data_IF_163674764193
#
_entry.id   IF_163674764193
#
_cell.length_a   1.000
_cell.length_b   1.000
_cell.length_c   1.000
_cell.angle_alpha   90.00
_cell.angle_beta   90.00
_cell.angle_gamma   90.00
#
_symmetry.space_group_name_H-M   'P 1'
#
loop_
_entity.id
_entity.type
_entity.pdbx_description
1 polymer ?
#
# COMPACT_ATOMS: atom_id res chain seq x y z
N UNK A 1 2.24 23.65 4.61
CA UNK A 1 2.99 22.98 4.16
C UNK A 1 2.86 21.67 3.15
N UNK A 2 3.00 21.89 2.02
CA UNK A 2 2.93 20.43 1.24
C UNK A 2 3.61 19.35 1.62
N UNK A 3 3.85 17.68 1.91
CA UNK A 3 4.45 17.00 2.64
C UNK A 3 5.57 17.15 0.93
N UNK A 4 6.50 16.98 1.33
CA UNK A 4 7.63 16.46 0.44
C UNK A 4 8.25 15.60 0.47
N UNK A 5 7.57 14.39 -1.05
CA UNK A 5 7.45 13.32 -1.31
C UNK A 5 8.78 13.37 -2.71
N UNK A 6 9.63 14.14 -2.70
CA UNK A 6 10.84 13.64 -2.89
C UNK A 6 11.42 12.42 -2.86
N UNK A 7 11.35 11.36 -4.23
CA UNK A 7 12.11 9.90 -4.18
C UNK A 7 13.14 10.08 -3.60
N UNK A 8 14.30 10.51 -3.62
CA UNK A 8 15.25 10.16 -2.59
C UNK A 8 14.92 10.66 -0.93
N UNK A 9 14.33 11.46 -0.48
CA UNK A 9 13.41 11.69 0.88
C UNK A 9 12.89 10.38 1.67
N UNK A 10 11.81 10.28 0.74
CA UNK A 10 10.71 8.49 0.65
C UNK A 10 11.96 7.77 0.67
N UNK A 11 12.30 7.75 -0.12
CA UNK A 11 13.70 6.45 -0.03
C UNK A 11 14.61 6.28 1.41
N UNK A 12 15.44 7.31 1.64
CA UNK A 12 16.17 7.30 2.74
C UNK A 12 15.18 7.13 4.22
N UNK A 13 14.19 7.71 4.11
CA UNK A 13 13.65 7.58 5.10
C UNK A 13 12.78 6.11 5.70
N UNK A 14 12.50 5.74 4.13
CA UNK A 14 12.02 4.12 4.14
C UNK A 14 13.36 3.25 4.49
N UNK A 15 14.61 3.28 3.82
CA UNK A 15 15.28 2.78 4.10
C UNK A 15 15.98 2.35 5.93
N UNK A 16 15.80 3.84 6.26
CA UNK A 16 16.22 3.87 7.61
C UNK A 16 15.38 2.48 8.55
N UNK A 17 14.16 2.68 8.40
CA UNK A 17 13.68 2.07 9.45
C UNK A 17 13.38 1.09 8.22
N UNK A 18 13.13 0.24 7.63
CA UNK A 18 12.80 -1.04 6.87
C UNK A 18 13.60 -2.28 8.05
N UNK A 19 14.20 -2.35 8.97
CA UNK A 19 14.55 -3.47 9.74
C UNK A 19 13.21 -3.72 10.63
N UNK A 20 12.65 -2.54 10.96
CA UNK A 20 12.07 -2.80 12.31
C UNK A 20 10.42 -1.49 11.43
N UNK A 21 10.29 -1.58 10.26
CA UNK A 21 8.72 -1.47 9.59
C UNK A 21 7.77 -2.15 9.96
N UNK A 22 8.07 -3.80 10.22
CA UNK A 22 6.71 -4.28 10.20
C UNK A 22 6.15 -4.33 11.67
N UNK A 23 7.28 -4.44 12.54
CA UNK A 23 7.25 -4.32 13.84
C UNK A 23 6.20 -2.88 14.24
N UNK A 24 6.76 -2.00 13.69
CA UNK A 24 6.17 -0.22 13.98
C UNK A 24 4.83 -0.60 13.51
N UNK A 25 4.31 -0.93 12.37
CA UNK A 25 3.00 -0.86 11.60
C UNK A 25 2.50 -1.39 12.43
N UNK A 26 2.94 -2.87 12.44
CA UNK A 26 1.64 -3.85 13.43
C UNK A 26 1.70 -3.55 14.55
N UNK A 27 2.53 -2.52 15.84
CA UNK A 27 1.82 -1.62 16.87
C UNK A 27 1.12 -0.84 16.42
N UNK A 28 1.70 0.28 15.67
CA UNK A 28 0.50 1.70 15.44
C UNK A 28 -0.74 1.26 15.10
N UNK A 29 -1.06 0.15 14.39
CA UNK A 29 -2.18 -0.50 13.61
C UNK A 29 -2.72 -1.36 14.87
N UNK A 30 -2.05 -1.52 16.31
CA UNK A 30 -2.92 -3.20 16.78
C UNK A 30 -3.44 -4.28 16.08
N UNK A 31 -1.89 -4.33 15.54
CA UNK A 31 -2.05 -5.95 14.48
C UNK A 31 -3.65 -5.43 13.66
N UNK A 32 -4.24 -4.52 13.60
CA UNK A 32 -5.66 -4.42 12.65
C UNK A 32 -5.19 -4.28 11.22
N UNK A 33 -3.62 -4.08 10.97
CA UNK A 33 -3.67 -4.18 9.28
C UNK A 33 -3.30 -5.38 8.68
N UNK A 34 -3.35 -6.48 9.86
CA UNK A 34 -3.54 -7.76 9.39
C UNK A 34 -4.76 -8.36 8.42
N UNK A 35 -6.08 -7.62 9.08
CA UNK A 35 -7.34 -7.89 8.87
C UNK A 35 -7.49 -7.06 7.46
N UNK A 36 -7.11 -5.69 7.45
CA UNK A 36 -6.92 -5.16 6.60
C UNK A 36 -6.47 -5.93 5.19
N UNK A 37 -5.21 -5.74 5.36
CA UNK A 37 -4.87 -7.05 4.10
C UNK A 37 -5.78 -7.90 3.69
N UNK A 38 -6.21 -9.24 4.80
CA UNK A 38 -7.11 -10.10 4.69
C UNK A 38 -8.13 -9.44 4.10
N UNK A 39 -9.04 -8.66 4.23
CA UNK A 39 -10.00 -8.08 3.72
C UNK A 39 -9.83 -7.58 2.22
N UNK A 40 -8.78 -7.01 1.49
CA UNK A 40 -8.49 -6.72 0.56
C UNK A 40 -8.56 -7.99 -0.37
N UNK A 41 -7.14 -9.19 0.17
CA UNK A 41 -6.87 -10.02 -0.68
C UNK A 41 -8.82 -10.93 -1.01
N UNK A 42 -9.14 -11.48 -0.09
CA UNK A 42 -10.68 -11.78 0.20
C UNK A 42 -11.62 -11.02 -0.66
N UNK A 43 -11.49 -9.46 -1.10
CA UNK A 43 -12.56 -9.19 -2.11
C UNK A 43 -12.02 -9.29 -3.49
N UNK A 44 -10.86 -9.36 -3.78
CA UNK A 44 -10.13 -9.46 -4.62
C UNK A 44 -10.68 -11.12 -5.10
N UNK A 45 -10.61 -11.04 -6.84
CA UNK A 45 -10.92 -12.71 -7.08
C UNK A 45 -10.13 -12.97 -8.36
N UNK A 46 -8.62 -13.49 -7.66
CA UNK A 46 -7.57 -13.88 -8.38
C UNK A 46 -7.42 -15.58 -9.23
N UNK A 47 -8.69 -15.30 -10.05
CA UNK A 47 -9.42 -16.75 -10.66
C UNK A 47 -8.46 -17.08 -11.66
N UNK A 48 -7.68 -16.12 -12.43
CA UNK A 48 -6.55 -16.48 -13.50
C UNK A 48 -5.48 -17.09 -13.01
N UNK A 49 -4.72 -17.98 -14.19
CA UNK A 49 -3.50 -18.34 -13.62
C UNK A 49 -2.71 -17.16 -14.11
N UNK A 50 -2.83 -15.63 -14.19
CA UNK A 50 -1.85 -14.87 -14.87
C UNK A 50 -1.38 -14.40 -13.29
N UNK A 51 -0.26 -13.54 -13.78
CA UNK A 51 0.19 -13.19 -12.36
C UNK A 51 -0.26 -11.85 -11.86
N UNK A 52 -0.26 -11.92 -10.56
CA UNK A 52 -0.64 -10.33 -9.41
C UNK A 52 0.98 -9.35 -9.07
N UNK A 53 0.65 -7.92 -9.86
CA UNK A 53 1.43 -7.73 -9.15
C UNK A 53 0.91 -6.62 -7.41
N UNK A 54 2.21 -6.39 -6.76
CA UNK A 54 1.82 -5.41 -5.38
C UNK A 54 2.93 -4.58 -5.74
N UNK A 55 2.61 -3.46 -5.90
CA UNK A 55 3.15 -1.72 -5.89
C UNK A 55 3.27 -1.36 -4.87
N UNK A 56 4.56 -0.27 -4.34
CA UNK A 56 4.96 -0.03 -3.15
C UNK A 56 5.00 -1.19 -2.28
N UNK A 57 5.07 -2.18 -2.65
CA UNK A 57 5.23 -3.30 -1.64
C UNK A 57 5.46 -3.28 -0.25
N UNK A 58 6.85 -2.43 0.14
CA UNK A 58 7.50 -2.67 0.95
C UNK A 58 8.42 -4.08 1.22
N UNK A 59 8.08 -4.58 2.67
CA UNK A 59 8.53 -5.69 3.00
C UNK A 59 7.64 -7.34 2.20
N UNK A 60 6.86 -6.93 1.86
CA UNK A 60 5.95 -7.72 1.24
C UNK A 60 4.71 -8.54 1.70
N UNK A 61 4.74 -7.31 3.12
CA UNK A 61 2.99 -7.87 3.62
C UNK A 61 1.92 -8.47 2.65
N UNK A 62 1.36 -7.74 1.87
CA UNK A 62 0.12 -7.36 0.70
C UNK A 62 0.29 -9.15 -0.17
N UNK A 63 1.70 -8.97 -0.76
CA UNK A 63 1.96 -10.13 -1.69
C UNK A 63 2.36 -11.47 -0.81
N UNK A 64 2.44 -11.57 0.28
CA UNK A 64 2.53 -13.00 1.04
C UNK A 64 0.71 -12.80 1.70
N UNK A 65 0.20 -12.38 1.27
CA UNK A 65 -1.51 -12.77 2.10
C UNK A 65 -2.11 -13.13 0.72
N UNK A 66 -1.11 -12.53 -0.60
CA UNK A 66 -2.10 -13.16 -2.21
C UNK A 66 -1.62 -14.65 -1.68
N UNK A 67 -0.36 -14.85 -1.95
CA UNK A 67 -0.06 -15.76 -2.41
C UNK A 67 -0.42 -17.24 -1.18
N UNK A 68 -0.83 -16.90 -0.17
CA UNK A 68 -1.52 -17.40 0.46
C UNK A 68 -3.00 -17.67 0.45
N UNK A 69 -3.63 -16.68 0.29
CA UNK A 69 -5.00 -16.56 -0.35
C UNK A 69 -5.53 -17.48 -1.98
N UNK A 70 -3.90 -17.59 -2.70
CA UNK A 70 -4.00 -18.04 -3.98
C UNK A 70 -3.10 -19.98 -4.33
N UNK A 71 -2.74 -20.30 -2.97
CA UNK A 71 -2.12 -21.41 -2.16
C UNK A 71 -1.07 -21.78 -2.83
N UNK A 72 0.09 -20.49 -3.08
CA UNK A 72 1.00 -20.93 -4.32
C UNK A 72 1.10 -21.34 -5.55
N UNK A 73 -0.31 -20.89 -6.34
CA UNK A 73 -1.04 -21.14 -7.83
C UNK A 73 -0.43 -20.35 -8.08
N UNK A 74 -0.30 -19.12 -8.18
CA UNK A 74 -0.33 -17.96 -8.76
C UNK A 74 0.74 -16.77 -8.20
N UNK A 75 1.37 -16.74 -9.79
CA UNK A 75 2.81 -15.92 -9.20
C UNK A 75 2.67 -14.71 -8.99
N UNK A 76 3.47 -13.74 -7.95
CA UNK A 76 3.47 -12.64 -7.13
C UNK A 76 4.35 -11.88 -7.47
N UNK A 77 4.25 -10.66 -7.97
CA UNK A 77 5.63 -9.86 -8.63
C UNK A 77 5.36 -8.47 -7.50
N UNK A 78 6.16 -8.63 -6.33
CA UNK A 78 6.37 -7.56 -5.16
C UNK A 78 7.64 -6.02 -5.94
N UNK A 79 6.67 -5.36 -6.05
CA UNK A 79 7.66 -3.91 -6.69
C UNK A 79 7.59 -2.90 -5.62
N UNK A 80 9.06 -2.23 -5.58
CA UNK A 80 8.88 -1.24 -4.53
C UNK A 80 10.36 -0.83 -4.79
N UNK A 81 10.75 0.55 -5.22
CA UNK A 81 11.38 1.61 -5.38
C UNK A 81 12.52 1.45 -4.39
N UNK A 82 12.73 1.30 -2.82
CA UNK A 82 13.38 1.45 -1.98
C UNK A 82 13.60 -0.20 -1.89
N UNK A 83 15.22 -0.22 -2.06
CA UNK A 83 16.10 -1.50 -2.21
C UNK A 83 15.89 -2.26 -0.45
N UNK A 84 16.23 -1.27 0.44
CA UNK A 84 16.27 -2.05 1.97
C UNK A 84 15.17 -2.72 2.08
N UNK A 85 13.79 -2.32 1.58
CA UNK A 85 12.65 -2.80 2.02
C UNK A 85 12.69 -4.03 1.06
N UNK A 86 12.45 -4.23 -0.07
CA UNK A 86 12.93 -5.40 -0.59
C UNK A 86 13.78 -6.35 0.26
N UNK A 87 15.04 -5.71 0.22
CA UNK A 87 15.56 -6.87 0.88
C UNK A 87 15.37 -7.75 2.00
N UNK A 88 14.51 -6.95 3.35
CA UNK A 88 13.83 -7.55 4.03
C UNK A 88 12.74 -8.73 3.73
N UNK A 89 12.08 -8.38 2.86
CA UNK A 89 11.07 -9.12 2.04
C UNK A 89 11.66 -10.09 1.25
N UNK A 90 12.59 -10.07 0.70
CA UNK A 90 13.67 -11.85 0.54
C UNK A 90 13.73 -12.25 1.48
N UNK A 91 14.52 -11.46 2.22
CA UNK A 91 14.77 -12.57 3.91
C UNK A 91 13.41 -13.06 4.51
N UNK A 92 12.40 -12.55 4.15
CA UNK A 92 11.02 -13.25 4.67
C UNK A 92 10.57 -14.23 3.69
N UNK A 93 10.84 -14.13 2.64
CA UNK A 93 10.52 -15.11 1.18
C UNK A 93 11.40 -16.46 1.97
N UNK A 94 12.72 -16.40 1.66
CA UNK A 94 13.70 -17.23 2.24
C UNK A 94 13.42 -18.27 3.00
N UNK A 95 12.75 -17.69 4.32
CA UNK A 95 11.98 -18.46 5.08
C UNK A 95 10.69 -19.68 4.93
N UNK A 96 10.33 -19.22 4.03
CA UNK A 96 9.25 -20.05 3.41
C UNK A 96 9.14 -20.39 2.38
N UNK A 97 9.43 -21.53 2.53
CA UNK A 97 9.36 -23.23 1.77
C UNK A 97 8.20 -22.86 0.89
N UNK A 98 8.40 -23.20 -0.39
CA UNK A 98 7.51 -22.97 -1.64
C UNK A 98 7.14 -21.62 -2.00
N UNK A 99 7.55 -20.58 -1.65
CA UNK A 99 7.21 -19.09 -2.21
C UNK A 99 7.45 -18.86 -3.54
N UNK A 100 6.32 -18.17 -4.47
CA UNK A 100 6.80 -17.55 -5.45
C UNK A 100 6.68 -16.30 -6.23
N UNK A 101 6.87 -15.39 -4.82
CA UNK A 101 7.28 -13.70 -4.54
C UNK A 101 8.55 -13.94 -5.49
N UNK A 102 8.73 -12.92 -6.42
CA UNK A 102 9.63 -12.33 -7.03
C UNK A 102 9.54 -10.50 -6.14
N UNK A 103 11.14 -10.45 -5.84
CA UNK A 103 10.99 -9.01 -5.68
C UNK A 103 11.27 -8.10 -6.37
N UNK A 104 11.17 -7.29 -7.07
CA UNK A 104 11.61 -6.11 -7.64
C UNK A 104 11.91 -4.87 -7.49
N UNK A 105 12.98 -4.18 -8.02
CA UNK A 105 13.43 -3.02 -7.89
C UNK A 105 12.31 -1.94 -9.04
N UNK A 106 11.20 -0.78 -8.38
CA UNK A 106 11.11 -0.18 -9.40
C UNK A 106 9.89 0.68 -9.00
N UNK A 107 10.38 1.86 -9.97
CA UNK A 107 9.19 2.79 -9.55
C UNK A 107 7.59 2.94 -9.94
N UNK A 108 6.61 3.26 -9.04
CA UNK A 108 5.10 2.67 -9.32
C UNK A 108 4.75 3.86 -10.60
N UNK A 109 5.03 5.24 -10.72
CA UNK A 109 5.51 5.85 -11.92
C UNK A 109 5.99 5.00 -12.82
N UNK A 110 6.82 4.28 -13.28
CA UNK A 110 7.12 4.05 -14.23
C UNK A 110 7.24 2.40 -14.41
N UNK A 111 6.56 1.65 -14.36
CA UNK A 111 6.71 -0.01 -14.26
C UNK A 111 7.32 -0.44 -15.31
N UNK A 112 8.37 -1.15 -15.03
CA UNK A 112 9.46 -1.91 -16.27
C UNK A 112 8.22 -3.28 -16.66
N UNK A 113 6.79 -3.26 -16.78
CA UNK A 113 6.34 -4.41 -17.49
C UNK A 113 5.15 -3.82 -18.55
N UNK A 114 5.08 -4.89 -18.98
CA UNK A 114 4.44 -4.80 -20.33
C UNK A 114 2.65 -4.10 -19.92
N UNK A 115 2.37 -4.04 -20.92
CA UNK A 115 0.72 -3.63 -21.18
C UNK A 115 -0.20 -4.77 -20.67
N UNK A 116 -1.40 -4.59 -20.10
CA UNK A 116 -2.09 -5.46 -20.05
C UNK A 116 -1.18 -7.19 -19.70
N UNK A 117 -0.84 -6.88 -18.79
CA UNK A 117 0.22 -8.55 -18.61
C UNK A 117 -0.43 -9.01 -16.70
N UNK A 118 -0.40 -8.01 -16.06
CA UNK A 118 -1.62 -8.55 -14.78
C UNK A 118 -3.16 -8.71 -14.55
N UNK A 119 -3.65 -9.92 -13.97
CA UNK A 119 -4.56 -10.18 -13.57
C UNK A 119 -5.50 -9.06 -12.37
N UNK A 120 -4.45 -8.77 -11.06
CA UNK A 120 -4.67 -8.01 -9.88
C UNK A 120 -3.49 -7.15 -9.90
N UNK A 121 -3.42 -5.88 -9.90
CA UNK A 121 -2.35 -4.76 -9.44
C UNK A 121 -2.55 -4.19 -8.31
N UNK A 122 -2.24 -4.30 -7.18
CA UNK A 122 -2.15 -3.69 -5.88
C UNK A 122 -1.04 -2.57 -5.52
N UNK A 123 -1.75 -1.86 -4.82
CA UNK A 123 -0.64 -1.22 -3.43
C UNK A 123 -1.53 -0.80 -2.09
N UNK A 124 -0.88 -1.21 -0.86
CA UNK A 124 -1.34 -1.00 0.71
C UNK A 124 -0.58 -0.37 1.47
N UNK A 125 -0.96 0.96 1.41
CA UNK A 125 -0.45 1.93 2.42
C UNK A 125 0.93 2.83 1.86
N UNK A 126 1.07 2.52 0.51
CA UNK A 126 2.63 3.16 -0.03
C UNK A 126 1.98 3.89 -0.93
N UNK A 127 0.32 4.32 -2.27
CA UNK A 127 0.46 5.15 -2.76
C UNK A 127 0.23 6.48 -2.81
N UNK A 128 0.35 6.77 -1.20
CA UNK A 128 0.28 8.36 -0.68
C UNK A 128 1.92 8.89 -0.42
N UNK A 129 2.44 7.49 -1.02
CA UNK A 129 4.09 8.00 -0.93
C UNK A 129 4.47 8.37 -2.43
N UNK A 130 3.92 8.36 -3.32
CA UNK A 130 4.47 8.37 -4.59
C UNK A 130 4.13 9.71 -5.27
N UNK A 131 5.54 10.28 -5.76
CA UNK A 131 5.14 11.96 -5.79
C UNK A 131 4.07 12.16 -7.04
N UNK A 132 3.98 11.69 -7.99
CA UNK A 132 2.88 11.98 -8.79
C UNK A 132 1.74 10.54 -8.72
N UNK A 133 0.59 10.62 -7.83
CA UNK A 133 0.05 9.87 -7.43
C UNK A 133 -1.05 9.09 -8.84
N UNK A 134 -1.14 10.37 -9.62
CA UNK A 134 -2.20 10.16 -10.96
C UNK A 134 -1.48 9.27 -11.97
N UNK A 135 0.11 9.50 -12.26
CA UNK A 135 0.97 8.79 -13.13
C UNK A 135 1.01 7.45 -12.30
N UNK A 136 1.06 7.34 -11.03
CA UNK A 136 1.29 5.82 -10.52
C UNK A 136 -0.06 4.89 -10.85
N UNK A 137 -1.38 5.91 -10.75
CA UNK A 137 -2.61 5.06 -10.66
C UNK A 137 -2.83 4.90 -12.53
N UNK A 138 -2.06 5.99 -13.29
CA UNK A 138 -1.94 5.58 -14.73
C UNK A 138 -1.56 4.06 -15.07
N UNK A 139 0.07 3.98 -14.30
CA UNK A 139 0.84 2.80 -14.40
C UNK A 139 0.33 1.58 -14.40
N UNK A 140 -0.55 1.68 -12.89
CA UNK A 140 -1.23 0.50 -12.18
C UNK A 140 -2.64 -0.16 -13.17
N UNK A 141 -3.08 0.86 -13.83
CA UNK A 141 -3.75 0.69 -15.09
C UNK A 141 -3.30 0.20 -16.17
N UNK A 142 -2.38 0.41 -16.70
CA UNK A 142 -1.76 0.51 -17.97
C UNK A 142 -1.30 -1.11 -17.71
N UNK A 143 -0.46 -1.37 -16.66
CA UNK A 143 -0.22 -2.81 -16.60
C UNK A 143 -0.95 -3.89 -16.23
N UNK A 144 -2.40 -3.39 -15.64
CA UNK A 144 -3.31 -4.61 -15.58
C UNK A 144 -4.39 -5.22 -16.67
N UNK A 145 -4.41 -6.14 -17.02
CA UNK A 145 -5.02 -6.64 -18.32
C UNK A 145 -6.61 -6.31 -18.06
N UNK A 146 -7.32 -6.18 -19.33
CA UNK A 146 -8.72 -5.98 -19.62
C UNK A 146 -9.78 -6.87 -18.32
N UNK A 147 -10.28 -6.31 -17.88
CA UNK A 147 -11.11 -6.88 -17.13
C UNK A 147 -10.40 -7.37 -15.71
N UNK A 148 -9.18 -7.12 -15.28
CA UNK A 148 -8.44 -7.16 -14.29
C UNK A 148 -8.78 -6.34 -12.98
N UNK A 149 -8.37 -6.33 -12.02
CA UNK A 149 -8.20 -5.49 -10.93
C UNK A 149 -7.55 -4.53 -10.56
N UNK A 150 -7.52 -3.60 -9.92
CA UNK A 150 -6.42 -2.22 -9.70
C UNK A 150 -7.25 -2.42 -8.04
N UNK A 151 -6.18 -2.64 -7.44
CA UNK A 151 -6.64 -2.85 -5.58
C UNK A 151 -5.65 -1.50 -4.85
N UNK A 152 -5.95 -0.27 -4.11
CA UNK A 152 -5.52 0.22 -3.36
C UNK A 152 -5.94 0.69 -1.94
N UNK A 153 -5.31 -0.11 -0.58
CA UNK A 153 -5.80 0.24 0.30
C UNK A 153 -4.74 0.90 1.21
N UNK A 154 -5.56 2.25 1.67
CA UNK A 154 -4.36 3.04 1.89
C UNK A 154 -5.64 3.72 3.29
N UNK A 155 -4.83 4.50 4.29
CA UNK A 155 -5.52 5.41 5.38
C UNK A 155 -6.38 6.32 4.94
N UNK A 156 -7.61 6.54 5.81
CA UNK A 156 -7.99 7.58 5.30
C UNK A 156 -9.16 8.11 6.72
N UNK A 157 -9.32 9.22 6.89
CA UNK A 157 -9.58 9.94 8.15
C UNK A 157 -11.38 9.28 8.10
N UNK A 158 -11.98 9.01 8.99
CA UNK A 158 -13.61 8.77 9.35
C UNK A 158 -14.22 9.91 9.31
N UNK A 159 -15.27 9.32 8.79
CA UNK A 159 -16.42 10.48 8.02
C UNK A 159 -17.80 11.02 9.53
N UNK A 160 -17.75 9.76 10.70
CA UNK A 160 -19.01 10.01 11.21
C UNK A 160 -18.11 9.71 12.49
N UNK A 161 -18.69 11.00 13.38
CA UNK A 161 -18.57 11.04 15.02
C UNK A 161 -18.93 10.08 15.71
N UNK A 162 -18.57 9.66 16.81
CA UNK A 162 -17.62 10.28 17.21
C UNK A 162 -15.83 9.80 16.81
N UNK A 163 -15.65 8.69 16.17
CA UNK A 163 -15.19 7.97 15.80
C UNK A 163 -13.87 9.28 15.32
N UNK A 164 -14.56 9.86 14.59
CA UNK A 164 -13.56 11.30 13.17
C UNK A 164 -13.19 11.60 14.88
N UNK A 165 -13.52 12.19 15.73
CA UNK A 165 -12.94 13.18 16.69
C UNK A 165 -11.74 12.60 17.72
N UNK A 166 -12.11 11.04 17.96
CA UNK A 166 -10.82 10.30 18.40
C UNK A 166 -9.82 9.68 17.38
N UNK A 167 -10.11 8.96 16.36
CA UNK A 167 -9.14 9.42 15.60
C UNK A 167 -8.48 10.52 15.10
N UNK A 168 -8.81 11.59 15.44
CA UNK A 168 -8.51 12.83 15.20
C UNK A 168 -7.52 13.34 16.20
N UNK A 169 -7.72 13.18 17.37
CA UNK A 169 -7.17 13.10 18.61
C UNK A 169 -5.84 12.12 18.79
N UNK A 170 -5.93 10.73 18.33
CA UNK A 170 -4.71 9.53 18.66
C UNK A 170 -3.61 10.14 17.58
N UNK A 171 -4.19 10.29 16.16
CA UNK A 171 -3.42 10.96 14.86
C UNK A 171 -2.44 12.67 15.58
N UNK A 172 -2.97 13.08 16.25
CA UNK A 172 -2.38 14.27 17.13
C UNK A 172 -1.55 14.08 17.93
N UNK A 173 -2.12 13.52 19.18
CA UNK A 173 -1.64 13.76 20.24
C UNK A 173 -0.38 11.81 20.70
N UNK A 174 -1.11 10.69 20.45
CA UNK A 174 -0.28 9.56 20.88
C UNK A 174 0.57 9.13 19.65
N UNK A 175 0.37 9.39 18.21
CA UNK A 175 0.97 8.83 17.10
C UNK A 175 2.81 9.61 17.38
N UNK A 176 2.06 11.03 17.25
CA UNK A 176 3.51 11.32 17.70
C UNK A 176 5.10 11.18 18.84
N UNK A 177 3.94 10.57 19.91
CA UNK A 177 5.10 10.36 20.97
C UNK A 177 5.62 9.07 21.05
N UNK A 178 4.40 8.12 20.35
CA UNK A 178 4.75 7.13 19.96
C UNK A 178 6.45 6.73 19.11
N UNK A 179 5.84 7.61 17.82
CA UNK A 179 7.00 8.05 16.78
C UNK A 179 8.23 7.92 17.84
N UNK A 180 8.54 9.18 18.55
CA UNK A 180 9.73 9.56 19.31
C UNK A 180 10.34 8.60 20.37
N UNK A 181 9.37 7.88 21.20
CA UNK A 181 9.27 6.62 21.75
C UNK A 181 10.51 5.71 21.07
N UNK A 182 9.91 5.57 20.11
CA UNK A 182 10.49 4.43 19.31
C UNK A 182 11.97 4.54 18.06
N UNK A 183 11.93 5.73 17.67
CA UNK A 183 12.84 5.91 17.19
C UNK A 183 13.69 7.52 17.83
N UNK A 184 14.71 6.97 18.68
CA UNK A 184 15.46 7.71 18.90
C UNK A 184 16.31 8.93 18.14
N UNK A 185 16.20 8.81 16.79
CA UNK A 185 16.79 9.61 15.92
C UNK A 185 15.70 9.55 14.61
N UNK A 186 15.08 9.04 14.35
CA UNK A 186 13.93 9.23 13.01
C UNK A 186 12.50 9.67 13.46
N UNK A 187 12.90 11.10 13.66
CA UNK A 187 10.98 12.07 14.31
C UNK A 187 10.51 11.98 12.98
N UNK A 188 11.60 11.97 11.92
CA UNK A 188 10.62 12.71 10.38
C UNK A 188 9.59 11.49 10.12
N UNK A 189 9.76 10.41 9.83
CA UNK A 189 8.86 9.44 9.61
C UNK A 189 7.69 9.39 10.31
N UNK A 190 7.47 10.08 11.46
CA UNK A 190 6.24 9.84 12.03
C UNK A 190 5.24 11.02 11.95
N UNK A 191 6.32 12.16 11.94
CA UNK A 191 5.56 13.66 11.91
C UNK A 191 4.96 13.80 10.04
N UNK A 192 5.46 12.73 8.91
CA UNK A 192 5.59 12.54 8.02
C UNK A 192 3.90 11.77 7.97
N UNK A 193 3.88 10.35 8.66
CA UNK A 193 2.61 10.02 8.00
C UNK A 193 1.10 10.73 8.34
N UNK A 194 1.03 11.55 9.34
CA UNK A 194 -0.38 12.40 9.88
C UNK A 194 -0.37 13.62 8.66
N UNK A 195 0.54 13.98 8.33
CA UNK A 195 0.33 14.89 7.20
C UNK A 195 0.06 14.27 5.55
N UNK A 196 0.99 12.72 5.61
CA UNK A 196 0.22 12.13 4.30
C UNK A 196 -0.85 11.65 3.68
N UNK A 197 -1.04 11.08 5.40
CA UNK A 197 -2.50 11.00 4.93
C UNK A 197 -3.48 11.84 4.77
N UNK A 198 -3.27 12.98 5.19
CA UNK A 198 -4.28 14.38 5.53
C UNK A 198 -4.43 15.17 4.11
N UNK A 199 -3.44 15.03 3.16
CA UNK A 199 -3.09 15.63 1.83
C UNK A 199 -3.81 13.96 0.92
N UNK A 200 -3.59 13.28 1.02
CA UNK A 200 -3.97 12.22 0.22
C UNK A 200 -5.40 12.36 -0.01
N UNK A 201 -6.00 12.26 -1.79
CA UNK A 201 -7.00 11.93 -1.36
C UNK A 201 -7.85 10.59 -1.56
N UNK A 202 -9.53 10.95 -0.70
CA UNK A 202 -9.72 9.68 -0.26
C UNK A 202 -11.04 9.50 -0.50
N UNK A 203 -11.73 8.60 -0.70
CA UNK A 203 -13.34 8.00 -0.39
C UNK A 203 -13.17 8.43 -2.33
N UNK A 204 -14.33 9.12 -2.55
CA UNK A 204 -14.73 9.46 -4.15
C UNK A 204 -14.09 9.96 -4.73
N UNK A 205 -12.81 10.75 -4.31
CA UNK A 205 -11.38 11.86 -4.79
C UNK A 205 -10.71 10.40 -5.50
N UNK A 206 -10.73 9.62 -4.68
CA UNK A 206 -9.38 8.48 -5.02
C UNK A 206 -10.35 8.07 -6.02
N UNK A 207 -11.50 7.54 -5.99
CA UNK A 207 -12.23 6.85 -6.83
C UNK A 207 -12.30 7.00 -8.08
N UNK A 208 -12.43 8.94 -8.18
CA UNK A 208 -12.33 9.73 -9.65
C UNK A 208 -11.22 9.33 -10.46
N UNK A 209 -10.26 9.71 -9.66
CA UNK A 209 -8.43 9.58 -10.00
C UNK A 209 -8.61 8.31 -10.91
N UNK A 210 -9.26 7.60 -10.14
CA UNK A 210 -9.25 5.91 -10.53
C UNK A 210 -9.69 5.73 -11.85
N UNK A 211 -10.47 6.14 -11.79
CA UNK A 211 -11.88 6.42 -13.22
C UNK A 211 -10.72 7.09 -14.31
N UNK A 212 -10.48 8.63 -14.16
CA UNK A 212 -9.43 9.04 -15.19
C UNK A 212 -8.24 8.31 -15.38
N UNK A 213 -7.28 7.93 -14.26
CA UNK A 213 -6.19 6.74 -14.87
C UNK A 213 -6.28 5.47 -16.22
N UNK A 214 -8.16 5.40 -16.01
CA UNK A 214 -8.71 4.26 -17.29
C UNK A 214 -9.28 3.41 -16.41
N UNK A 215 -9.65 2.82 -15.75
CA UNK A 215 -10.50 2.19 -14.82
C UNK A 215 -12.19 2.63 -15.37
N UNK A 216 -12.29 1.70 -15.85
CA UNK A 216 -13.79 1.65 -16.36
C UNK A 216 -15.21 1.66 -14.75
N UNK A 217 -14.80 0.89 -13.98
CA UNK A 217 -15.34 1.15 -12.57
C UNK A 217 -14.35 1.24 -11.17
N UNK A 218 -14.88 2.32 -10.54
CA UNK A 218 -13.64 2.31 -9.06
C UNK A 218 -14.67 2.10 -8.40
N UNK A 219 -15.14 1.86 -6.91
CA UNK A 219 -15.71 1.59 -5.38
C UNK A 219 -14.91 1.36 -4.50
N UNK A 220 -15.38 2.50 -3.39
CA UNK A 220 -14.68 2.09 -2.12
C UNK A 220 -14.90 1.52 -1.12
N UNK A 221 -14.62 0.68 -0.19
CA UNK A 221 -14.91 0.42 1.01
C UNK A 221 -14.53 0.43 2.53
N UNK A 222 -14.79 1.16 3.02
CA UNK A 222 -14.39 1.33 4.20
C UNK A 222 -13.82 0.12 5.25
N UNK A 223 -13.14 0.41 5.67
CA UNK A 223 -13.02 -0.32 6.88
C UNK A 223 -12.22 0.00 8.09
N UNK A 224 -12.57 -0.61 9.31
CA UNK A 224 -12.58 -0.17 10.61
C UNK A 224 -13.36 1.31 10.99
N UNK A 225 -14.57 1.31 10.57
CA UNK A 225 -14.84 3.00 10.30
C UNK A 225 -14.87 3.86 9.61
N UNK A 226 -13.40 3.65 8.68
CA UNK A 226 -12.80 4.54 7.86
C UNK A 226 -11.77 5.10 8.14
N UNK A 227 -11.05 4.35 9.10
CA UNK A 227 -9.79 4.21 9.81
C UNK A 227 -8.50 4.43 8.15
N UNK A 228 -8.94 2.83 7.47
CA UNK A 228 -8.40 2.60 6.45
C UNK A 228 -9.29 2.01 5.18
N UNK A 229 -9.22 2.44 3.78
CA UNK A 229 -10.53 2.28 3.17
C UNK A 229 -9.65 1.37 1.65
N UNK A 230 -10.08 0.58 1.37
CA UNK A 230 -9.87 -0.45 0.28
C UNK A 230 -10.76 0.41 -0.93
N UNK A 231 -10.08 0.37 -2.30
CA UNK A 231 -10.55 0.88 -3.36
C UNK A 231 -10.33 -0.17 -3.95
N UNK A 232 -11.22 -0.31 -5.09
CA UNK A 232 -10.97 -1.48 -6.22
C UNK A 232 -11.80 -0.89 -7.41
N UNK A 233 -11.09 -1.03 -8.27
CA UNK A 233 -11.53 -0.20 -10.06
C UNK A 233 -11.25 -1.64 -10.79
N UNK A 234 -12.34 -1.74 -11.79
CA UNK A 234 -11.64 -2.54 -13.17
C UNK A 234 -11.27 -2.09 -14.14
N UNK A 235 -10.31 -2.61 -14.88
CA UNK A 235 -9.89 -1.96 -16.20
C UNK A 235 -10.80 -2.60 -17.71
#
# INVERSE_FOLDING_TARGET
MTVDKSDQRVRDMFGEIAPKYDRMNHLLSMNVDHYWRWKTVRRLDPNRNDPILDCCSGTGDLAFAFEKKTKFSVPVIAADFCYEMLHVGEQKRRKRAGSNIQFVEADTQQLPFQSDHFQIVSAAFGLRNVADTDQGLREMARVCKPGGQVAILEFSMPRRQPIKGMYGWYFKNILPRIGQALAKNDASAYDYLPNSVGEFPSYEQLTERMLQAGLSEARFYPLTFGIATLYVGIK
#
